data_IF_651514122028
#
_entry.id   IF_651514122028
#
_cell.length_a   1.000
_cell.length_b   1.000
_cell.length_c   1.000
_cell.angle_alpha   90.00
_cell.angle_beta   90.00
_cell.angle_gamma   90.00
#
_symmetry.space_group_name_H-M   'P 1'
#
loop_
_entity.id
_entity.type
_entity.pdbx_description
1 polymer ?
#
# COMPACT_ATOMS: atom_id res chain seq x y z
N UNK A 1 2.62 7.80 12.30
CA UNK A 1 2.72 7.61 13.39
C UNK A 1 4.39 8.11 13.80
N UNK A 2 4.91 7.10 13.00
CA UNK A 2 6.56 6.76 13.37
C UNK A 2 7.31 8.39 12.07
N UNK A 3 6.32 8.75 11.37
CA UNK A 3 7.39 10.10 10.20
C UNK A 3 6.92 11.27 11.45
N UNK A 4 5.53 11.13 11.48
CA UNK A 4 4.98 12.67 12.98
C UNK A 4 5.58 12.82 13.80
N UNK A 5 5.79 11.40 14.18
CA UNK A 5 7.10 11.47 15.98
C UNK A 5 8.39 11.82 15.42
N UNK A 6 8.92 11.98 14.41
CA UNK A 6 10.39 11.94 13.61
C UNK A 6 10.74 13.56 13.74
N UNK A 7 9.40 14.26 13.29
CA UNK A 7 9.09 15.35 12.65
C UNK A 7 8.98 16.36 13.97
N UNK A 8 8.15 15.57 14.64
CA UNK A 8 8.03 17.26 16.33
C UNK A 8 9.49 17.00 16.94
N UNK A 9 10.31 15.52 16.87
CA UNK A 9 11.43 15.49 17.23
C UNK A 9 12.59 16.87 16.91
N UNK A 10 12.80 16.66 15.44
CA UNK A 10 13.60 17.41 14.81
C UNK A 10 13.43 18.78 15.54
N UNK A 11 11.65 18.86 14.54
CA UNK A 11 11.77 20.49 15.95
C UNK A 11 11.67 21.45 17.16
N UNK A 12 11.62 19.63 17.74
CA UNK A 12 12.01 20.59 19.24
C UNK A 12 13.59 20.80 19.55
N UNK A 13 14.24 19.79 18.42
CA UNK A 13 15.71 19.91 18.80
C UNK A 13 16.34 21.43 17.94
N UNK A 14 15.55 21.46 16.96
CA UNK A 14 16.00 22.79 16.33
C UNK A 14 15.73 24.24 17.38
N UNK A 15 14.27 23.96 18.33
CA UNK A 15 14.26 24.94 19.36
C UNK A 15 14.92 24.84 20.18
N UNK A 16 15.37 23.80 20.49
CA UNK A 16 16.55 23.57 21.97
C UNK A 16 17.67 24.48 21.58
N UNK A 17 18.42 24.10 20.21
CA UNK A 17 19.12 24.71 18.94
C UNK A 17 19.43 26.43 19.30
N UNK A 18 18.28 26.76 18.84
CA UNK A 18 18.11 28.48 19.19
C UNK A 18 18.04 28.70 20.03
N UNK A 19 17.82 28.00 21.19
CA UNK A 19 17.97 28.53 22.76
C UNK A 19 19.24 28.27 23.47
N UNK A 20 19.99 27.87 22.68
CA UNK A 20 21.45 27.46 22.84
C UNK A 20 22.18 26.63 23.94
N UNK A 21 20.67 25.44 24.30
CA UNK A 21 20.91 24.57 25.24
C UNK A 21 21.92 23.43 24.71
N UNK A 22 22.91 22.60 25.47
CA UNK A 22 23.87 22.35 25.15
C UNK A 22 23.30 20.73 24.48
N UNK A 23 22.79 20.17 25.39
CA UNK A 23 22.02 18.65 25.25
C UNK A 23 20.80 18.71 24.25
N UNK A 24 20.80 18.82 23.13
CA UNK A 24 19.68 19.41 22.17
C UNK A 24 18.85 18.04 21.27
N UNK A 25 19.57 16.55 21.57
CA UNK A 25 19.03 15.47 21.49
C UNK A 25 18.51 14.44 23.03
N UNK A 26 18.72 15.63 24.29
CA UNK A 26 18.47 14.60 25.30
C UNK A 26 16.84 14.79 25.72
N UNK A 27 15.55 14.31 25.18
CA UNK A 27 14.72 13.91 25.45
C UNK A 27 14.12 12.60 26.91
N UNK A 28 13.36 13.85 27.67
CA UNK A 28 12.84 12.82 29.04
C UNK A 28 11.20 12.35 28.31
N UNK A 29 11.31 11.28 29.21
CA UNK A 29 10.22 10.60 28.99
C UNK A 29 8.76 11.52 28.96
N UNK A 30 8.36 12.14 29.86
CA UNK A 30 7.47 12.89 29.63
C UNK A 30 7.06 13.84 28.37
N UNK A 31 8.36 14.07 28.12
CA UNK A 31 8.37 15.12 26.27
C UNK A 31 8.09 14.13 25.38
N UNK A 32 9.01 12.95 25.13
CA UNK A 32 8.38 11.87 24.41
C UNK A 32 7.43 11.12 24.20
N UNK A 33 6.33 11.39 25.29
CA UNK A 33 5.16 10.80 25.72
C UNK A 33 3.88 11.96 24.72
N UNK A 34 4.62 13.01 25.24
CA UNK A 34 3.40 14.63 24.44
C UNK A 34 3.86 13.88 23.17
N UNK A 35 4.95 14.15 22.35
CA UNK A 35 5.38 14.09 21.49
C UNK A 35 4.41 13.01 20.43
N UNK A 36 4.79 11.88 21.28
CA UNK A 36 3.73 10.92 20.88
C UNK A 36 2.18 10.29 20.28
N UNK A 37 1.77 11.25 21.41
CA UNK A 37 0.51 12.10 22.02
C UNK A 37 0.31 12.85 20.51
N UNK A 38 0.85 13.72 20.38
CA UNK A 38 0.65 14.78 19.42
C UNK A 38 0.78 14.23 17.62
N UNK A 39 1.88 13.15 17.99
CA UNK A 39 2.08 12.76 16.91
C UNK A 39 0.83 11.61 16.68
N UNK A 40 0.17 10.90 17.47
CA UNK A 40 -0.77 10.32 17.18
C UNK A 40 -2.70 11.17 16.99
N UNK A 41 -3.09 12.36 17.39
CA UNK A 41 -3.26 12.78 17.49
C UNK A 41 -3.87 13.73 15.65
N UNK A 42 -2.40 13.54 15.31
CA UNK A 42 -2.27 14.26 13.97
C UNK A 42 -2.34 13.34 12.85
N UNK A 43 -2.40 11.91 12.82
CA UNK A 43 -3.05 10.57 12.81
C UNK A 43 -4.13 10.49 11.87
N UNK A 44 -4.62 10.49 10.27
CA UNK A 44 -5.80 10.61 9.96
C UNK A 44 -6.69 9.39 10.09
N UNK A 45 -7.64 9.38 10.17
CA UNK A 45 -8.27 8.17 10.13
C UNK A 45 -7.94 7.10 8.75
N UNK A 46 -7.54 8.55 7.79
CA UNK A 46 -7.66 7.69 5.83
C UNK A 46 -6.17 7.05 6.37
N UNK A 47 -5.37 7.53 6.95
CA UNK A 47 -3.80 6.96 7.04
C UNK A 47 -4.42 5.78 8.00
N UNK A 48 -4.75 5.57 9.09
CA UNK A 48 -4.88 4.36 9.75
C UNK A 48 -5.67 3.45 8.85
N UNK A 49 -6.59 3.59 8.04
CA UNK A 49 -7.13 2.75 6.83
C UNK A 49 -6.34 2.21 6.06
N UNK A 50 -6.07 3.13 5.39
CA UNK A 50 -4.99 2.77 4.53
C UNK A 50 -3.55 1.93 4.71
N UNK A 51 -3.54 1.86 6.51
CA UNK A 51 -2.49 0.84 6.77
C UNK A 51 -2.95 -0.25 7.15
N UNK A 52 -4.03 -0.33 7.59
CA UNK A 52 -5.36 -1.80 7.79
C UNK A 52 -5.49 -2.38 6.21
N UNK A 53 -5.49 -1.57 5.56
CA UNK A 53 -5.72 -2.26 4.32
C UNK A 53 -4.16 -2.87 3.48
N UNK A 54 -3.17 -2.10 4.02
CA UNK A 54 -1.86 -2.79 3.51
C UNK A 54 -1.55 -3.73 4.55
N UNK A 55 -1.83 -3.79 5.59
CA UNK A 55 -1.61 -4.87 6.08
C UNK A 55 -2.41 -6.25 6.02
N UNK A 56 -3.64 -5.84 5.50
CA UNK A 56 -4.37 -6.70 5.09
C UNK A 56 -5.01 -7.41 6.74
N UNK A 57 -5.60 -6.14 8.18
CA UNK A 57 -6.20 -6.49 8.82
C UNK A 57 -7.25 -6.31 8.80
N UNK A 58 -7.87 -5.57 8.23
CA UNK A 58 -9.42 -5.45 7.95
C UNK A 58 -10.27 -6.36 7.10
N UNK A 59 -11.11 -6.93 7.46
CA UNK A 59 -11.44 -8.13 6.99
C UNK A 59 -12.33 -7.75 5.67
N UNK A 60 -12.13 -7.89 4.25
CA UNK A 60 -12.64 -8.31 2.78
C UNK A 60 -14.27 -7.96 3.46
N UNK A 61 -15.17 -6.64 3.84
CA UNK A 61 -16.15 -6.67 4.02
C UNK A 61 -16.94 -6.97 2.80
N UNK A 62 -17.71 -8.23 2.76
CA UNK A 62 -18.42 -8.85 2.17
C UNK A 62 -19.66 -8.04 2.93
N UNK A 63 -20.31 -7.08 2.04
CA UNK A 63 -21.86 -6.83 1.65
C UNK A 63 -22.98 -7.71 1.77
N UNK A 64 -22.51 -8.83 2.15
CA UNK A 64 -24.05 -10.00 2.21
C UNK A 64 -24.59 -10.03 3.61
N UNK A 65 -25.09 -8.65 3.92
CA UNK A 65 -26.49 -9.04 4.86
C UNK A 65 -27.48 -8.38 4.53
N UNK A 66 -28.31 -9.18 4.02
CA UNK A 66 -29.76 -9.50 4.33
C UNK A 66 -30.29 -11.39 4.46
N UNK A 67 -29.91 -11.13 5.54
CA UNK A 67 -30.47 -12.47 6.75
C UNK A 67 -31.95 -12.65 6.56
N UNK A 68 -31.84 -13.78 5.50
CA UNK A 68 -32.96 -15.00 6.12
C UNK A 68 -32.55 -16.46 5.82
N UNK A 69 -32.72 -17.04 7.35
CA UNK A 69 -32.02 -18.52 7.12
C UNK A 69 -32.81 -19.17 6.04
N UNK A 70 -31.53 -19.88 5.45
CA UNK A 70 -31.28 -21.67 4.98
C UNK A 70 -30.37 -21.70 4.10
N UNK A 71 -29.99 -22.70 4.43
CA UNK A 71 -28.95 -23.78 3.42
C UNK A 71 -27.41 -23.50 3.48
N UNK A 72 -26.40 -23.86 4.04
CA UNK A 72 -25.56 -24.74 4.51
C UNK A 72 -25.45 -25.57 2.88
N UNK A 73 -24.79 -24.65 1.58
CA UNK A 73 -24.33 -25.69 0.73
C UNK A 73 -22.82 -24.73 0.02
N UNK A 74 -21.75 -24.98 0.51
CA UNK A 74 -21.03 -25.19 -0.70
C UNK A 74 -20.63 -23.93 -1.60
N UNK A 75 -20.38 -22.93 -1.67
CA UNK A 75 -19.82 -21.93 -2.40
C UNK A 75 -18.41 -22.04 -2.39
N UNK A 76 -18.00 -22.92 -3.36
CA UNK A 76 -16.80 -22.06 -3.80
C UNK A 76 -16.74 -20.77 -4.54
N UNK A 77 -15.98 -19.93 -4.00
CA UNK A 77 -15.77 -18.75 -4.47
C UNK A 77 -15.80 -18.69 -6.09
N UNK A 78 -16.55 -17.95 -7.05
CA UNK A 78 -16.52 -18.29 -8.39
C UNK A 78 -15.23 -18.00 -8.79
N UNK A 79 -14.68 -18.65 -9.96
CA UNK A 79 -13.56 -18.13 -10.62
C UNK A 79 -13.18 -17.36 -11.19
N UNK A 80 -14.05 -16.31 -11.38
CA UNK A 80 -14.05 -15.10 -11.54
C UNK A 80 -14.16 -13.95 -10.80
N UNK A 81 -14.24 -14.45 -9.53
CA UNK A 81 -14.17 -13.52 -8.21
C UNK A 81 -12.48 -13.28 -7.84
N UNK A 82 -11.75 -13.94 -8.24
CA UNK A 82 -10.18 -14.19 -8.21
C UNK A 82 -9.61 -12.98 -8.79
N UNK A 83 -8.91 -12.13 -8.20
CA UNK A 83 -8.35 -10.97 -8.62
C UNK A 83 -7.14 -11.49 -9.30
N UNK A 84 -6.08 -11.91 -9.19
CA UNK A 84 -4.81 -12.60 -9.54
C UNK A 84 -5.22 -12.97 -11.01
N UNK A 85 -6.44 -13.78 -11.05
CA UNK A 85 -6.99 -13.75 -12.69
C UNK A 85 -6.92 -12.86 -13.44
N UNK A 86 -7.83 -11.76 -13.12
CA UNK A 86 -8.02 -10.66 -13.36
C UNK A 86 -6.85 -9.82 -13.93
N UNK A 87 -5.42 -9.40 -13.17
CA UNK A 87 -4.64 -9.57 -13.35
C UNK A 87 -3.37 -10.28 -14.44
N UNK A 88 -4.10 -11.11 -15.02
CA UNK A 88 -3.50 -12.37 -15.82
C UNK A 88 -4.22 -11.44 -17.40
N UNK A 89 -4.98 -11.43 -16.76
CA UNK A 89 -5.83 -10.21 -18.09
C UNK A 89 -5.45 -8.87 -18.63
N UNK A 90 -5.33 -8.16 -17.41
CA UNK A 90 -4.78 -6.86 -17.89
C UNK A 90 -3.44 -7.29 -18.18
N UNK A 91 -2.24 -7.72 -17.74
CA UNK A 91 -1.36 -8.36 -18.18
C UNK A 91 -1.32 -8.59 -19.98
N UNK A 92 -1.93 -9.15 -20.04
CA UNK A 92 -2.34 -9.61 -21.42
C UNK A 92 -2.56 -8.73 -22.60
N UNK A 93 -3.57 -7.35 -22.13
CA UNK A 93 -4.07 -6.19 -22.73
C UNK A 93 -1.99 -5.25 -22.83
N UNK A 94 -2.04 -5.56 -22.04
CA UNK A 94 -0.96 -4.36 -21.65
C UNK A 94 0.35 -4.79 -22.69
N UNK A 95 0.87 -6.12 -22.65
CA UNK A 95 2.06 -6.68 -22.63
C UNK A 95 1.66 -7.59 -23.95
N UNK A 96 2.59 -6.74 -24.94
CA UNK A 96 2.42 -8.07 -26.52
C UNK A 96 3.32 -8.84 -26.44
N UNK A 97 3.87 -8.92 -25.43
CA UNK A 97 4.58 -10.54 -25.03
C UNK A 97 3.97 -11.47 -24.56
N UNK A 98 2.81 -11.67 -23.90
CA UNK A 98 1.80 -12.60 -23.59
C UNK A 98 1.12 -13.04 -24.65
N UNK A 99 1.16 -14.03 -25.06
CA UNK A 99 0.04 -14.52 -25.74
C UNK A 99 -0.94 -15.32 -25.62
N UNK A 100 -2.12 -15.50 -26.21
CA UNK A 100 -3.77 -16.34 -25.57
C UNK A 100 -3.22 -17.04 -24.64
N UNK A 101 -2.35 -18.45 -25.15
CA UNK A 101 -1.95 -20.18 -24.77
C UNK A 101 -1.18 -19.87 -23.29
N UNK A 102 -0.50 -18.61 -23.55
CA UNK A 102 0.43 -17.89 -22.45
C UNK A 102 -0.96 -17.35 -21.11
N UNK A 103 -1.68 -16.73 -21.44
CA UNK A 103 -2.36 -15.95 -20.27
C UNK A 103 -3.39 -17.19 -20.09
N UNK A 104 -4.30 -18.31 -20.81
CA UNK A 104 -4.96 -19.28 -20.07
C UNK A 104 -3.81 -20.08 -19.25
N UNK A 105 -2.76 -20.52 -19.99
CA UNK A 105 -2.10 -21.47 -18.51
C UNK A 105 -1.61 -20.98 -17.49
N UNK A 106 -1.30 -19.09 -17.24
CA UNK A 106 -1.46 -18.53 -16.34
C UNK A 106 -2.49 -18.66 -15.18
N UNK A 107 -3.80 -18.06 -16.17
CA UNK A 107 -5.26 -18.47 -15.47
C UNK A 107 -5.59 -20.04 -14.60
N UNK A 108 -5.06 -20.78 -15.77
CA UNK A 108 -4.91 -22.03 -15.42
C UNK A 108 -4.06 -22.56 -13.65
N UNK A 109 -3.07 -21.93 -13.69
CA UNK A 109 -2.08 -22.20 -12.78
C UNK A 109 -2.58 -21.29 -11.20
N UNK A 110 -3.46 -20.18 -11.32
CA UNK A 110 -4.13 -19.75 -10.39
C UNK A 110 -5.17 -20.34 -10.31
N UNK A 111 -5.86 -20.40 -11.34
CA UNK A 111 -7.83 -21.08 -10.61
C UNK A 111 -7.51 -22.68 -10.19
N UNK A 112 -6.18 -23.34 -10.93
CA UNK A 112 -6.05 -24.59 -10.62
C UNK A 112 -7.39 -25.80 -11.18
N UNK A 113 -7.94 -26.08 -9.99
CA UNK A 113 -9.17 -27.09 -10.05
C UNK A 113 -10.35 -26.67 -10.55
N UNK A 114 -10.79 -24.91 -10.11
CA UNK A 114 -11.45 -23.91 -10.64
C UNK A 114 -11.81 -23.40 -11.71
N UNK A 115 -10.98 -23.46 -12.63
CA UNK A 115 -10.47 -23.32 -14.19
C UNK A 115 -11.51 -23.98 -15.06
N UNK A 116 -12.41 -23.11 -15.38
CA UNK A 116 -13.31 -23.46 -16.89
C UNK A 116 -13.26 -22.27 -17.91
N UNK A 117 -12.58 -23.12 -18.90
CA UNK A 117 -12.08 -22.32 -19.90
C UNK A 117 -13.81 -21.28 -20.79
N UNK A 118 -15.08 -22.12 -20.49
CA UNK A 118 -16.21 -21.15 -20.91
C UNK A 118 -16.52 -20.07 -19.95
N UNK A 119 -15.79 -19.94 -19.13
CA UNK A 119 -16.13 -18.85 -18.37
C UNK A 119 -15.40 -17.60 -18.34
N UNK A 120 -14.35 -18.24 -18.97
CA UNK A 120 -13.25 -17.07 -19.21
C UNK A 120 -13.12 -16.89 -20.69
N UNK A 121 -14.28 -17.55 -21.68
CA UNK A 121 -14.11 -17.65 -23.00
C UNK A 121 -14.46 -15.75 -23.60
N UNK A 122 -15.45 -15.59 -22.50
CA UNK A 122 -16.51 -14.44 -22.71
C UNK A 122 -15.62 -12.81 -22.93
N UNK A 123 -14.38 -13.19 -21.99
CA UNK A 123 -13.24 -12.07 -21.27
C UNK A 123 -12.29 -12.42 -22.47
N UNK A 124 -12.01 -13.09 -22.67
CA UNK A 124 -10.71 -13.41 -23.70
C UNK A 124 -11.28 -12.95 -25.27
N UNK A 125 -12.65 -13.13 -25.38
CA UNK A 125 -12.82 -12.59 -26.40
C UNK A 125 -13.12 -11.33 -26.97
N UNK A 126 -13.77 -10.60 -25.79
CA UNK A 126 -13.72 -9.30 -25.75
C UNK A 126 -12.27 -8.83 -25.90
N UNK A 127 -11.28 -8.90 -25.27
CA UNK A 127 -10.04 -8.34 -25.71
C UNK A 127 -9.51 -8.65 -26.96
N UNK A 128 -9.90 -10.30 -27.60
CA UNK A 128 -9.41 -10.46 -28.99
C UNK A 128 -9.97 -9.48 -30.16
N UNK A 129 -11.73 -9.52 -29.77
CA UNK A 129 -12.52 -8.63 -30.70
C UNK A 129 -12.08 -7.03 -30.48
N UNK A 130 -11.39 -6.68 -29.50
CA UNK A 130 -10.78 -5.14 -29.68
C UNK A 130 -9.58 -4.71 -30.63
N UNK A 131 -8.98 -6.09 -31.61
CA UNK A 131 -7.98 -5.17 -32.50
C UNK A 131 -6.89 -4.97 -32.45
N UNK A 132 -6.23 -5.03 -31.52
CA UNK A 132 -5.48 -4.23 -30.58
C UNK A 132 -5.23 -3.13 -30.09
N UNK A 133 -6.81 -2.92 -29.73
CA UNK A 133 -7.02 -1.41 -28.93
C UNK A 133 -7.15 -1.35 -28.03
N UNK A 134 -6.28 -1.37 -26.98
CA UNK A 134 -5.67 -1.04 -25.32
C UNK A 134 -7.26 -0.40 -24.81
N UNK A 135 -7.37 0.61 -25.61
CA UNK A 135 -8.87 1.33 -24.95
C UNK A 135 -10.24 0.71 -24.84
N UNK A 136 -10.78 0.18 -26.17
CA UNK A 136 -11.71 -0.92 -26.54
C UNK A 136 -11.58 -1.91 -25.84
N UNK A 137 -10.59 -2.69 -25.45
CA UNK A 137 -10.30 -4.02 -24.72
C UNK A 137 -10.36 -3.32 -23.06
N UNK A 138 -10.41 -2.81 -22.36
CA UNK A 138 -10.27 -2.19 -21.28
C UNK A 138 -11.71 -1.70 -21.17
N UNK A 139 -12.04 -0.85 -21.83
CA UNK A 139 -13.33 -0.30 -21.78
C UNK A 139 -14.66 -2.37 -21.61
N UNK A 140 -14.72 -2.57 -22.31
CA UNK A 140 -15.21 -3.67 -22.66
C UNK A 140 -15.17 -4.77 -21.46
N UNK A 141 -13.93 -4.77 -20.74
CA UNK A 141 -13.26 -5.72 -19.49
C UNK A 141 -14.04 -4.87 -18.26
N UNK A 142 -13.91 -3.45 -18.26
CA UNK A 142 -14.74 -2.93 -17.24
C UNK A 142 -16.06 -2.96 -17.05
N UNK A 143 -16.82 -3.32 -18.07
CA UNK A 143 -18.46 -4.08 -17.72
C UNK A 143 -18.26 -5.15 -17.32
N UNK A 144 -17.23 -6.29 -17.23
CA UNK A 144 -16.99 -7.38 -15.76
C UNK A 144 -16.47 -7.04 -14.98
N UNK A 145 -15.71 -6.37 -14.92
CA UNK A 145 -15.26 -5.86 -13.21
C UNK A 145 -15.85 -4.93 -12.66
N UNK A 146 -16.59 -4.36 -13.08
CA UNK A 146 -18.21 -3.51 -12.63
C UNK A 146 -19.20 -4.32 -11.84
N UNK A 147 -19.34 -5.28 -12.91
CA UNK A 147 -20.29 -5.98 -12.23
C UNK A 147 -20.06 -7.11 -11.48
N UNK A 148 -18.29 -7.62 -11.17
CA UNK A 148 -18.40 -8.27 -10.02
C UNK A 148 -18.06 -7.58 -9.15
N UNK A 149 -16.75 -6.64 -8.82
CA UNK A 149 -15.97 -6.31 -7.99
C UNK A 149 -16.52 -4.63 -8.06
N UNK A 150 -17.60 -4.76 -8.56
CA UNK A 150 -17.66 -2.28 -8.14
C UNK A 150 -16.90 -1.80 -8.46
N UNK A 151 -15.52 -2.29 -9.41
CA UNK A 151 -14.62 -1.32 -9.94
C UNK A 151 -14.18 -1.26 -11.43
N UNK A 152 -13.48 -0.05 -11.47
CA UNK A 152 -12.92 -0.50 -13.02
C UNK A 152 -11.45 -1.25 -13.04
N UNK A 153 -11.09 -1.96 -13.98
CA UNK A 153 -10.13 -2.91 -14.08
C UNK A 153 -8.54 -2.70 -13.66
N UNK A 154 -8.54 -0.69 -14.42
CA UNK A 154 -7.17 -0.27 -13.87
C UNK A 154 -7.18 0.06 -12.23
N UNK A 155 -8.49 0.39 -11.73
CA UNK A 155 -8.30 0.07 -10.15
C UNK A 155 -8.40 -0.86 -9.67
N UNK A 156 -8.69 -1.81 -9.74
CA UNK A 156 -8.15 -3.25 -9.42
C UNK A 156 -6.56 -3.25 -9.72
N UNK A 157 -6.44 -2.90 -10.75
CA UNK A 157 -5.04 -2.97 -10.86
C UNK A 157 -3.59 -2.98 -9.78
N UNK A 158 -4.41 -1.27 -9.81
CA UNK A 158 -3.90 -0.28 -9.19
C UNK A 158 -3.71 -0.53 -7.68
N UNK A 159 -4.45 -1.32 -7.06
CA UNK A 159 -5.29 -1.63 -5.40
C UNK A 159 -3.76 -3.04 -5.41
N UNK A 160 -3.49 -3.77 -6.37
CA UNK A 160 -2.64 -5.16 -6.09
C UNK A 160 -1.47 -4.88 -6.76
N UNK A 161 -0.93 -4.07 -7.41
CA UNK A 161 0.68 -3.94 -7.54
C UNK A 161 1.34 -3.55 -6.59
N UNK A 162 2.54 -3.83 -6.38
CA UNK A 162 3.44 -3.12 -5.35
C UNK A 162 3.59 -1.57 -6.19
N UNK A 163 2.74 -0.81 -6.50
CA UNK A 163 2.72 0.51 -6.54
C UNK A 163 3.94 0.82 -5.59
N UNK A 164 4.99 1.77 -5.44
CA UNK A 164 5.94 2.67 -5.04
C UNK A 164 4.44 4.08 -4.45
N UNK A 165 3.98 3.93 -3.50
CA UNK A 165 2.87 4.83 -3.17
C UNK A 165 2.77 6.14 -3.77
N UNK A 166 1.97 6.31 -4.38
CA UNK A 166 1.80 7.74 -4.69
C UNK A 166 1.06 8.72 -3.12
N UNK A 167 2.34 8.82 -2.74
CA UNK A 167 2.70 9.42 -1.32
C UNK A 167 1.66 10.04 -1.09
N UNK A 168 1.05 9.22 0.15
CA UNK A 168 -0.90 10.25 0.68
C UNK A 168 -0.26 11.81 0.98
N UNK A 169 -0.81 12.71 0.54
CA UNK A 169 -0.40 13.81 0.49
C UNK A 169 -0.07 14.32 1.85
N UNK A 170 -0.64 14.04 2.73
CA UNK A 170 0.04 13.92 4.09
C UNK A 170 1.57 13.50 4.29
N UNK A 171 1.76 12.39 4.06
CA UNK A 171 3.01 11.55 3.85
C UNK A 171 4.32 12.57 2.69
N UNK A 172 3.73 13.01 1.94
CA UNK A 172 4.55 13.85 1.15
C UNK A 172 4.43 15.31 1.95
N UNK A 173 4.22 16.06 2.61
CA UNK A 173 4.27 17.05 3.24
C UNK A 173 4.72 16.65 4.56
N UNK A 174 4.87 16.31 5.25
CA UNK A 174 5.66 15.47 6.41
C UNK A 174 7.00 14.86 5.98
N UNK A 175 7.23 14.04 4.86
CA UNK A 175 8.70 14.13 4.47
C UNK A 175 9.40 15.17 4.02
N UNK A 176 8.64 16.02 3.16
CA UNK A 176 9.29 17.94 3.00
C UNK A 176 9.51 18.02 4.32
N UNK A 177 8.63 18.27 5.02
CA UNK A 177 8.90 19.04 6.43
C UNK A 177 10.37 18.53 7.02
N UNK A 178 9.97 17.10 7.32
CA UNK A 178 11.45 16.16 7.91
C UNK A 178 12.64 16.57 7.13
N UNK A 179 12.55 16.51 5.67
CA UNK A 179 13.97 16.58 5.25
C UNK A 179 14.34 18.38 5.49
N UNK A 180 13.60 19.24 5.46
CA UNK A 180 13.48 20.69 5.89
C UNK A 180 14.33 20.75 7.08
N UNK A 181 14.03 19.80 8.10
CA UNK A 181 14.62 20.16 9.79
C UNK A 181 15.47 19.28 9.59
N UNK A 182 16.14 17.96 8.79
CA UNK A 182 17.23 17.89 8.43
C UNK A 182 18.28 18.58 8.03
N UNK A 183 17.87 19.12 7.11
CA UNK A 183 18.83 20.59 6.40
C UNK A 183 19.21 21.14 7.04
N UNK A 184 18.03 21.77 8.22
CA UNK A 184 18.66 22.39 8.68
C UNK A 184 19.65 22.39 10.23
N UNK A 185 19.40 20.95 10.33
CA UNK A 185 20.56 20.52 11.71
C UNK A 185 21.98 20.46 11.08
N UNK A 186 22.01 19.82 9.73
CA UNK A 186 22.70 20.03 9.18
C UNK A 186 23.59 20.92 8.70
N UNK A 187 22.84 22.35 8.40
CA UNK A 187 23.35 23.28 8.13
C UNK A 187 24.52 23.78 9.40
N UNK A 188 23.58 23.79 10.77
CA UNK A 188 24.32 24.16 11.99
C UNK A 188 25.20 22.79 12.33
N UNK A 189 25.69 22.00 11.56
CA UNK A 189 26.73 21.33 11.91
C UNK A 189 26.77 20.54 13.45
N UNK A 190 25.23 20.48 13.87
CA UNK A 190 24.42 19.86 14.71
C UNK A 190 24.35 18.17 14.81
N UNK A 191 24.34 17.77 13.65
CA UNK A 191 24.88 15.87 13.31
C UNK A 191 26.25 15.79 13.56
N UNK A 192 25.79 15.16 14.89
CA UNK A 192 27.56 14.17 14.78
C UNK A 192 27.17 13.12 14.46
N UNK A 193 28.02 12.53 13.37
CA UNK A 193 28.15 11.78 12.69
C UNK A 193 27.46 11.57 11.43
N UNK A 194 27.55 10.51 10.69
CA UNK A 194 27.60 10.00 8.87
C UNK A 194 25.86 10.30 8.89
N UNK A 195 25.26 11.54 8.40
CA UNK A 195 23.79 11.96 8.55
C UNK A 195 22.74 10.31 7.78
N UNK A 196 22.24 9.85 8.43
CA UNK A 196 21.54 8.62 8.39
C UNK A 196 20.41 9.19 7.40
N UNK A 197 20.34 8.43 6.35
CA UNK A 197 19.66 8.80 4.87
C UNK A 197 18.03 8.29 5.21
N UNK A 198 17.43 9.42 4.85
CA UNK A 198 15.67 9.43 4.81
C UNK A 198 15.39 7.38 4.58
N UNK A 199 16.05 6.68 4.00
CA UNK A 199 15.84 4.85 3.59
C UNK A 199 15.52 4.49 5.19
N UNK A 200 17.29 5.09 5.86
CA UNK A 200 17.40 4.29 7.24
C UNK A 200 16.79 5.11 8.13
N UNK A 201 16.15 6.31 8.03
CA UNK A 201 15.63 6.93 9.27
C UNK A 201 13.75 6.25 8.88
N UNK A 202 13.34 5.83 7.52
CA UNK A 202 12.12 5.22 7.68
C UNK A 202 12.23 3.84 8.02
N UNK A 203 13.14 3.06 7.29
CA UNK A 203 13.83 1.62 7.86
C UNK A 203 15.01 1.67 8.87
N UNK A 204 14.92 1.77 9.92
CA UNK A 204 16.31 1.26 10.86
C UNK A 204 16.45 0.10 11.09
N UNK A 205 17.78 -0.61 11.11
CA UNK A 205 17.78 -1.39 11.18
C UNK A 205 17.49 -2.30 12.24
N UNK A 206 17.21 -3.43 12.87
CA UNK A 206 16.27 -4.39 13.34
C UNK A 206 16.81 -4.15 14.63
N UNK A 207 16.69 -3.45 16.01
CA UNK A 207 17.62 -3.68 16.98
C UNK A 207 18.19 -5.26 17.25
N UNK A 208 19.72 -5.26 17.24
CA UNK A 208 19.55 -6.57 18.08
C UNK A 208 19.55 -6.79 19.65
N UNK A 209 18.91 -7.99 19.84
CA UNK A 209 18.84 -8.04 21.64
C UNK A 209 19.99 -8.22 21.65
N UNK A 210 20.23 -6.91 22.89
CA UNK A 210 21.62 -6.57 23.72
C UNK A 210 21.53 -7.80 24.81
N UNK A 211 21.74 -9.37 24.77
CA UNK A 211 21.85 -10.43 25.70
C UNK A 211 23.04 -9.60 26.88
N UNK A 212 22.88 -9.36 27.93
CA UNK A 212 24.24 -9.93 28.79
C UNK A 212 24.67 -10.85 27.97
N UNK A 213 26.26 -10.77 27.89
CA UNK A 213 27.12 -11.75 27.78
C UNK A 213 27.75 -11.60 29.25
N UNK A 214 27.24 -12.89 30.10
CA UNK A 214 27.49 -12.98 31.42
C UNK A 214 28.98 -13.74 31.36
#
# INVERSE_FOLDING_TARGET
LKALYQKAFCLWAIDLDEAGEAEIYKINLLEAMMMVMEAWNNVQSTTIVNCWNHTKIQPEVNNDIHGSAHHIMTSHPSPMADINAWMVIHTFIMSDELSLPGAECQLHNILGDCYLATDWDLVLKVVMDADNNITRALEGLNTFTLRIFSCDLTQLTHSHTPQVPATPMQLSNVEQDLSTAVDNLKQHRQIIGMPLTLDEMLNPVEEEEVGCTV
#
